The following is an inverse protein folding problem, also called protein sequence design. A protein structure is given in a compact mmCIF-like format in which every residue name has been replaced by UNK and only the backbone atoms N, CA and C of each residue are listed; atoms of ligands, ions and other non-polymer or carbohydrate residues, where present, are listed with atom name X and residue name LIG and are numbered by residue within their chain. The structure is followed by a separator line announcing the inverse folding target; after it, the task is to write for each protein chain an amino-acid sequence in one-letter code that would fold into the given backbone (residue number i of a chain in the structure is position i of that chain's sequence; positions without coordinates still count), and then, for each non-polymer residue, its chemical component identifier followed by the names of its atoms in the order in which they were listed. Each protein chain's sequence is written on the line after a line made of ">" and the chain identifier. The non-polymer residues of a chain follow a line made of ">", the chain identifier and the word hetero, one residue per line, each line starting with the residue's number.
data_IF_908189102485
#
_entry.id   IF_908189102485
#
_cell.length_a   1.000
_cell.length_b   1.000
_cell.length_c   1.000
_cell.angle_alpha   90.00
_cell.angle_beta   90.00
_cell.angle_gamma   90.00
#
_symmetry.space_group_name_H-M   'P 1'
#
loop_
_entity.id
_entity.type
_entity.pdbx_description
1 polymer ?
#
# COMPACT_ATOMS: atom_id res chain seq x y z
N UNK A 1 38.32 -3.18 8.23
CA UNK A 1 37.37 -3.01 9.23
C UNK A 1 36.81 -1.50 9.02
N UNK A 2 35.65 -1.91 8.38
CA UNK A 2 34.80 -0.79 7.84
C UNK A 2 33.45 -0.25 9.00
N UNK A 3 33.57 -0.87 9.76
CA UNK A 3 32.65 -1.06 11.02
C UNK A 3 31.12 -1.33 10.51
N UNK A 4 31.38 -2.54 9.16
CA UNK A 4 29.94 -2.90 8.93
C UNK A 4 30.07 -4.45 9.68
N UNK A 5 29.15 -4.86 10.11
CA UNK A 5 29.34 -6.55 10.37
C UNK A 5 29.68 -7.41 9.62
N UNK A 6 30.81 -8.35 9.76
CA UNK A 6 30.96 -9.20 9.05
C UNK A 6 29.90 -9.79 8.14
N UNK A 7 28.90 -10.11 8.94
CA UNK A 7 28.20 -11.53 8.46
C UNK A 7 26.88 -10.65 7.40
N UNK A 8 27.23 -9.23 7.19
CA UNK A 8 26.73 -8.81 5.79
C UNK A 8 28.10 -8.40 4.71
N UNK A 9 28.91 -9.03 4.82
CA UNK A 9 29.82 -9.19 3.78
C UNK A 9 30.62 -10.56 3.59
N UNK A 10 31.27 -10.68 2.29
CA UNK A 10 31.23 -11.73 1.65
C UNK A 10 32.81 -12.17 2.20
N UNK A 11 33.55 -11.20 2.38
CA UNK A 11 34.80 -10.73 3.04
C UNK A 11 34.87 -9.35 4.29
N UNK A 12 35.25 -9.62 4.88
CA UNK A 12 35.35 -8.61 6.26
C UNK A 12 36.71 -7.42 5.91
N UNK A 13 35.26 -6.23 5.61
CA UNK A 13 35.82 -4.92 5.43
C UNK A 13 35.94 -4.75 3.72
N UNK A 14 35.35 -5.45 3.12
CA UNK A 14 34.64 -6.00 1.40
C UNK A 14 33.95 -4.70 1.09
N UNK A 15 32.81 -3.60 2.14
CA UNK A 15 32.21 -3.05 1.50
C UNK A 15 30.90 -3.02 1.58
N UNK A 16 30.67 -4.53 0.97
CA UNK A 16 29.18 -4.94 0.62
C UNK A 16 28.24 -4.88 1.64
N UNK A 17 27.27 -4.72 1.48
CA UNK A 17 26.36 -4.52 2.67
C UNK A 17 24.51 -4.73 1.98
N UNK A 18 23.96 -4.22 2.61
CA UNK A 18 22.47 -4.63 2.37
C UNK A 18 22.45 -3.78 1.31
N UNK A 19 21.48 -4.47 0.00
CA UNK A 19 20.99 -4.14 -0.95
C UNK A 19 19.15 -3.37 -0.79
N UNK A 20 18.91 -2.41 0.02
CA UNK A 20 17.20 -2.28 0.19
C UNK A 20 16.48 -2.79 -0.77
N UNK A 21 15.51 -2.98 -0.78
CA UNK A 21 14.40 -3.19 -1.68
C UNK A 21 13.89 -2.32 -2.20
N UNK A 22 13.67 -2.56 -3.90
CA UNK A 22 12.99 -1.33 -4.55
C UNK A 22 11.94 -1.96 -5.51
N UNK A 23 10.64 -2.08 -4.92
CA UNK A 23 9.54 -3.23 -6.14
C UNK A 23 9.49 -2.60 -7.14
N UNK A 24 9.27 -1.28 -7.77
CA UNK A 24 9.01 -1.04 -8.97
C UNK A 24 10.07 -1.26 -9.64
N UNK A 25 11.26 -0.99 -9.24
CA UNK A 25 12.86 -1.30 -9.75
C UNK A 25 13.26 0.00 -10.54
N UNK A 26 12.20 1.11 -9.99
CA UNK A 26 12.50 2.32 -10.23
C UNK A 26 12.69 3.83 -9.37
N UNK A 27 13.20 4.67 -9.44
CA UNK A 27 13.43 5.75 -8.48
C UNK A 27 13.98 5.56 -7.21
N UNK A 28 13.63 5.30 -5.96
CA UNK A 28 14.19 5.43 -4.38
C UNK A 28 13.41 3.52 -4.02
N UNK A 29 14.66 3.45 -3.17
CA UNK A 29 13.95 2.18 -2.55
C UNK A 29 12.82 2.53 -1.59
N UNK A 30 12.25 1.25 -1.71
CA UNK A 30 11.03 1.59 -0.91
C UNK A 30 10.89 2.26 0.22
N UNK A 31 12.03 2.35 1.41
CA UNK A 31 12.09 3.01 3.02
C UNK A 31 11.93 4.47 2.53
N UNK A 32 12.14 4.83 1.23
CA UNK A 32 12.21 6.43 0.98
C UNK A 32 11.49 6.60 -0.22
N UNK A 33 10.73 5.96 -0.88
CA UNK A 33 9.64 5.97 -2.01
C UNK A 33 8.73 6.09 -1.25
N UNK A 34 7.53 7.00 -2.01
CA UNK A 34 5.99 7.32 -1.26
C UNK A 34 4.99 7.20 -2.07
N UNK A 35 5.69 6.16 -3.27
CA UNK A 35 5.15 5.08 -3.92
C UNK A 35 5.64 3.57 -4.48
N UNK A 36 5.77 2.86 -3.45
CA UNK A 36 6.94 1.67 -3.48
C UNK A 36 6.79 1.02 -4.90
N UNK A 37 6.01 0.62 -5.31
CA UNK A 37 5.21 -0.09 -6.31
C UNK A 37 4.79 0.73 -8.12
N UNK A 38 4.54 2.07 -7.48
CA UNK A 38 4.30 3.27 -8.70
C UNK A 38 3.03 2.72 -9.86
N UNK A 39 1.94 2.60 -8.56
CA UNK A 39 0.68 2.69 -9.19
C UNK A 39 0.28 3.32 -9.27
N UNK A 40 0.47 4.12 -8.72
CA UNK A 40 0.13 6.24 -8.56
C UNK A 40 -1.11 5.98 -7.45
N UNK A 41 -1.55 4.88 -6.57
CA UNK A 41 -1.74 5.00 -5.01
C UNK A 41 0.28 5.15 -4.18
N UNK A 42 -0.47 5.89 -2.80
CA UNK A 42 0.46 6.07 -2.08
C UNK A 42 0.58 5.10 -1.01
N UNK A 43 1.84 4.44 -0.87
CA UNK A 43 2.29 3.87 0.66
C UNK A 43 1.38 4.32 1.84
N UNK A 44 1.30 5.64 1.90
CA UNK A 44 0.41 6.00 3.42
C UNK A 44 -1.09 5.78 3.35
N UNK A 45 -1.78 5.58 2.34
CA UNK A 45 -2.94 5.06 1.63
C UNK A 45 -3.27 4.25 1.63
N UNK A 46 -1.99 2.96 1.11
CA UNK A 46 -2.32 1.29 1.29
C UNK A 46 -1.94 0.84 1.97
N UNK A 47 -1.09 1.22 2.93
CA UNK A 47 -0.53 1.28 4.33
C UNK A 47 -1.24 0.89 5.41
N UNK A 48 -2.74 1.96 5.44
CA UNK A 48 -3.00 1.96 6.23
C UNK A 48 -4.22 2.70 6.06
N UNK A 49 -5.39 1.94 5.34
CA UNK A 49 -6.47 2.09 4.67
C UNK A 49 -7.44 0.78 5.09
N UNK A 50 -7.72 0.77 6.28
CA UNK A 50 -8.31 -1.05 6.80
C UNK A 50 -10.19 -0.95 6.40
N UNK A 51 -10.11 -0.14 6.25
CA UNK A 51 -11.42 0.10 5.82
C UNK A 51 -11.64 0.21 3.79
N UNK A 52 -10.86 -0.13 3.42
CA UNK A 52 -10.76 0.38 1.95
C UNK A 52 -11.63 1.28 1.43
N UNK A 53 -11.47 2.78 1.72
CA UNK A 53 -12.40 3.38 1.46
C UNK A 53 -11.31 4.15 0.51
N UNK A 54 -10.68 4.21 0.44
CA UNK A 54 -9.36 5.18 -0.62
C UNK A 54 -9.05 6.37 0.08
N UNK A 55 -9.14 6.28 1.32
CA UNK A 55 -9.09 6.96 2.51
C UNK A 55 -7.64 6.48 3.67
N UNK A 56 -6.94 6.58 3.72
CA UNK A 56 -5.57 6.37 5.00
C UNK A 56 -6.49 6.97 6.73
N UNK A 57 -6.81 5.90 6.99
CA UNK A 57 -7.48 5.61 8.50
C UNK A 57 -6.62 6.54 9.58
N UNK A 58 -5.24 6.62 9.33
CA UNK A 58 -4.76 7.88 10.17
C UNK A 58 -4.36 9.14 9.42
N UNK A 59 -4.22 10.60 9.71
CA UNK A 59 -4.04 11.94 9.17
C UNK A 59 -2.48 11.95 10.36
N UNK A 60 -1.63 12.51 9.67
CA UNK A 60 0.10 12.95 10.26
C UNK A 60 -0.87 14.09 11.57
N UNK A 61 -0.02 13.90 12.78
CA UNK A 61 -0.40 14.60 13.40
C UNK A 61 0.33 15.09 14.71
N UNK A 62 1.45 14.82 14.05
CA UNK A 62 3.09 15.10 14.91
C UNK A 62 4.02 14.45 15.14
N UNK A 63 4.93 14.68 15.81
CA UNK A 63 5.72 14.13 16.38
C UNK A 63 6.45 14.93 17.69
N UNK A 64 5.74 14.43 18.67
CA UNK A 64 5.64 15.16 20.04
C UNK A 64 6.86 15.00 20.33
N UNK A 65 7.60 13.87 20.83
CA UNK A 65 8.97 13.33 21.17
C UNK A 65 10.24 13.65 20.48
N UNK A 66 10.22 13.70 19.15
CA UNK A 66 10.93 14.50 18.20
C UNK A 66 11.68 12.83 17.59
N UNK A 67 11.38 11.51 17.97
CA UNK A 67 12.25 10.27 17.55
C UNK A 67 11.98 10.36 16.00
N UNK A 68 11.11 10.95 15.28
CA UNK A 68 10.70 10.99 14.11
C UNK A 68 9.70 9.60 13.43
N UNK A 69 8.94 9.33 14.69
CA UNK A 69 7.86 8.86 14.25
C UNK A 69 6.69 9.57 14.37
N UNK A 70 5.36 9.48 13.72
CA UNK A 70 4.16 10.33 13.81
C UNK A 70 3.36 9.60 15.00
N UNK A 71 2.71 10.68 15.68
CA UNK A 71 1.64 10.29 17.21
C UNK A 71 0.71 9.72 16.69
N UNK A 72 -0.05 9.22 15.54
CA UNK A 72 -0.33 8.75 15.30
C UNK A 72 -0.10 6.96 14.88
N UNK A 73 1.26 6.57 15.05
CA UNK A 73 1.77 5.65 15.05
C UNK A 73 2.84 5.74 16.26
N UNK A 74 2.92 6.25 16.73
CA UNK A 74 3.93 5.95 18.32
C UNK A 74 3.34 6.11 19.63
N UNK A 75 2.65 4.97 19.99
CA UNK A 75 2.17 4.86 21.12
C UNK A 75 2.90 4.69 22.72
N UNK A 76 4.20 5.55 22.02
CA UNK A 76 4.60 5.99 23.40
C UNK A 76 4.99 7.31 23.68
N UNK A 77 4.04 8.14 23.56
CA UNK A 77 4.35 9.81 23.95
C UNK A 77 5.39 9.90 25.13
N UNK A 78 6.35 9.02 25.65
CA UNK A 78 6.61 9.46 27.15
C UNK A 78 8.54 9.45 27.15
N UNK A 79 9.40 9.23 25.85
CA UNK A 79 10.47 9.91 25.84
C UNK A 79 11.60 8.75 25.58
N UNK A 80 11.12 7.59 25.20
CA UNK A 80 12.46 6.56 25.28
C UNK A 80 11.96 6.67 23.36
N UNK A 81 13.28 7.05 22.96
CA UNK A 81 13.37 7.22 21.25
C UNK A 81 13.84 5.88 20.80
N UNK A 82 13.62 4.96 21.66
CA UNK A 82 13.52 3.33 21.12
C UNK A 82 12.52 2.33 21.66
N UNK A 83 11.46 2.53 21.99
CA UNK A 83 10.48 2.20 22.06
C UNK A 83 9.51 1.30 21.01
N UNK A 84 9.17 0.73 21.13
CA UNK A 84 8.57 -0.07 20.27
C UNK A 84 7.43 0.52 19.72
N UNK A 85 7.56 1.25 18.42
CA UNK A 85 6.28 1.83 17.96
C UNK A 85 5.31 0.56 17.03
N UNK A 86 5.51 -0.72 17.35
CA UNK A 86 5.39 -1.66 16.78
C UNK A 86 4.05 -2.20 17.69
N UNK A 87 3.67 -1.57 18.77
CA UNK A 87 2.44 -2.05 19.50
C UNK A 87 1.01 -1.66 19.36
N UNK A 88 1.08 -0.94 18.06
CA UNK A 88 -0.37 -0.86 18.18
C UNK A 88 -1.41 -0.81 16.51
N UNK A 89 -0.61 -0.67 15.67
CA UNK A 89 -0.87 -1.24 14.09
C UNK A 89 -0.43 -2.36 13.76
N UNK A 90 0.86 -2.68 13.47
CA UNK A 90 2.07 -3.32 13.35
C UNK A 90 2.50 -4.28 14.20
N UNK A 91 2.70 -5.73 14.55
CA UNK A 91 4.01 -5.84 15.20
C UNK A 91 5.11 -6.99 14.89
N UNK A 92 4.49 -8.20 14.47
CA UNK A 92 5.43 -8.89 14.67
C UNK A 92 5.35 -9.90 13.25
N UNK A 93 4.39 -9.10 12.55
CA UNK A 93 3.86 -10.35 11.07
C UNK A 93 3.67 -9.17 10.17
N UNK A 94 4.35 -7.59 9.76
CA UNK A 94 4.18 -7.04 8.74
C UNK A 94 3.42 -7.61 7.60
N UNK A 95 3.67 -8.76 7.17
CA UNK A 95 3.13 -9.50 5.84
C UNK A 95 2.07 -9.59 5.78
N UNK A 96 1.28 -9.84 7.24
CA UNK A 96 0.30 -10.08 7.53
C UNK A 96 -0.72 -9.08 8.48
N UNK A 97 0.02 -8.31 8.92
CA UNK A 97 -0.50 -6.89 9.52
C UNK A 97 -0.89 -5.71 9.12
N UNK A 98 -0.27 -5.58 7.30
CA UNK A 98 -0.59 -4.32 6.83
C UNK A 98 -1.21 -4.86 5.72
N UNK A 99 -2.27 -4.38 5.05
CA UNK A 99 -3.40 -4.22 3.96
C UNK A 99 -2.68 -4.87 2.92
N UNK A 100 -3.62 -5.90 2.90
CA UNK A 100 -3.42 -6.94 1.30
C UNK A 100 -4.76 -7.06 0.69
N UNK A 101 -4.99 -6.45 -0.06
CA UNK A 101 -6.44 -6.58 -0.30
C UNK A 101 -7.19 -7.76 -0.72
N UNK A 102 -6.18 -8.68 -1.57
CA UNK A 102 -6.78 -10.01 -2.57
C UNK A 102 -6.50 -10.98 -1.57
N UNK A 103 -5.68 -10.70 -0.40
CA UNK A 103 -4.82 -11.92 0.28
C UNK A 103 -3.92 -12.68 0.01
N UNK A 104 -3.13 -12.36 -1.20
CA UNK A 104 -2.13 -13.16 -1.54
C UNK A 104 -0.74 -12.23 -2.10
N UNK A 105 -0.13 -12.82 -2.56
CA UNK A 105 1.52 -11.82 -2.68
C UNK A 105 2.21 -11.12 -1.85
N UNK A 106 1.75 -10.05 -2.30
CA UNK A 106 2.75 -8.80 -1.74
C UNK A 106 1.59 -7.67 -0.93
N UNK A 107 2.06 -7.10 0.07
CA UNK A 107 0.79 -5.81 0.38
C UNK A 107 0.84 -5.00 -0.34
N UNK A 108 -0.44 -4.35 -0.15
CA UNK A 108 -0.84 -3.46 -1.34
C UNK A 108 0.22 -2.64 -1.78
N UNK A 109 0.89 -1.94 -0.94
CA UNK A 109 1.79 -0.76 -1.49
C UNK A 109 3.14 -1.22 -1.92
N UNK A 110 3.32 -2.20 -2.27
CA UNK A 110 4.00 -3.17 -3.00
C UNK A 110 3.44 -4.23 -4.28
N UNK A 111 2.04 -4.20 -4.56
CA UNK A 111 1.26 -4.80 -5.32
C UNK A 111 0.58 -3.77 -6.19
N UNK A 112 1.22 -4.03 -7.80
CA UNK A 112 0.70 -3.05 -8.62
C UNK A 112 -0.78 -3.80 -9.35
N UNK A 113 -1.68 -4.43 -9.02
CA UNK A 113 -3.01 -5.42 -8.93
C UNK A 113 -3.77 -5.37 -7.33
N UNK A 114 -3.64 -4.51 -6.59
CA UNK A 114 -4.06 -4.92 -5.38
C UNK A 114 -5.23 -5.97 -4.94
N UNK A 115 -5.98 -5.96 -5.89
CA UNK A 115 -7.44 -6.89 -6.11
C UNK A 115 -7.19 -8.19 -6.42
N UNK A 116 -5.77 -8.15 -7.45
CA UNK A 116 -5.86 -9.25 -8.40
C UNK A 116 -6.50 -9.73 -9.13
N UNK A 117 -7.63 -8.67 -10.00
CA UNK A 117 -8.49 -8.88 -10.69
C UNK A 117 -8.07 -9.23 -12.38
N UNK A 118 -6.90 -8.47 -12.37
CA UNK A 118 -5.73 -8.59 -13.37
C UNK A 118 -5.91 -7.59 -14.42
N UNK A 119 -6.09 -6.26 -13.56
CA UNK A 119 -6.20 -4.76 -14.21
C UNK A 119 -5.18 -4.33 -12.95
N UNK A 120 -4.17 -3.89 -13.53
CA UNK A 120 -3.22 -3.04 -12.70
C UNK A 120 -4.09 -1.74 -12.06
N UNK A 121 -3.83 -1.34 -10.39
CA UNK A 121 -4.82 -0.29 -10.23
C UNK A 121 -4.59 1.45 -11.04
N UNK A 122 -3.54 1.41 -11.77
CA UNK A 122 -3.06 2.68 -12.50
C UNK A 122 -3.92 2.03 -13.95
N UNK A 123 -4.92 0.95 -14.09
CA UNK A 123 -5.15 0.93 -15.36
C UNK A 123 -6.81 1.84 -15.62
N UNK A 124 -7.03 2.60 -16.74
CA UNK A 124 -8.16 2.86 -17.01
C UNK A 124 -9.47 2.81 -16.77
N UNK A 125 -9.24 1.30 -16.09
CA UNK A 125 -11.00 0.84 -15.71
C UNK A 125 -10.94 0.95 -14.11
N UNK A 126 -9.75 0.73 -13.57
CA UNK A 126 -9.70 1.78 -12.34
C UNK A 126 -9.99 3.50 -12.31
N UNK A 127 -9.38 4.25 -12.57
CA UNK A 127 -9.39 5.06 -12.82
C UNK A 127 -10.20 5.60 -14.39
N UNK A 128 -11.72 5.74 -13.49
CA UNK A 128 -12.37 5.63 -14.91
C UNK A 128 -13.28 7.10 -15.33
N UNK A 129 -12.52 7.86 -14.41
CA UNK A 129 -12.81 9.27 -14.69
C UNK A 129 -11.68 10.00 -15.74
N UNK A 130 -11.06 9.25 -15.33
CA UNK A 130 -8.85 9.68 -16.27
C UNK A 130 -8.66 10.85 -15.60
N UNK A 131 -8.74 11.57 -14.41
CA UNK A 131 -8.24 12.11 -13.66
C UNK A 131 -6.49 11.44 -12.95
N UNK A 132 -6.64 10.71 -12.89
CA UNK A 132 -5.01 9.71 -12.12
C UNK A 132 -5.16 9.68 -10.75
N UNK A 133 -6.00 9.33 -9.86
CA UNK A 133 -6.36 9.41 -9.01
C UNK A 133 -7.49 8.03 -8.75
N UNK A 134 -7.03 6.79 -8.33
CA UNK A 134 -8.17 6.03 -8.81
C UNK A 134 -8.85 5.39 -7.25
N UNK A 135 -8.32 6.45 -5.89
CA UNK A 135 -8.66 6.25 -4.98
C UNK A 135 -10.10 7.00 -4.48
N UNK A 136 -10.61 7.12 -5.80
CA UNK A 136 -11.91 7.98 -5.55
C UNK A 136 -12.49 7.53 -6.49
N UNK A 137 -12.52 6.61 -7.82
CA UNK A 137 -13.27 6.20 -8.63
C UNK A 137 -14.29 4.93 -7.89
N UNK A 138 -15.32 5.22 -7.44
CA UNK A 138 -16.27 3.81 -7.13
C UNK A 138 -17.32 4.43 -7.88
N UNK A 139 -17.10 3.16 -9.00
CA UNK A 139 -18.56 2.60 -10.36
C UNK A 139 -19.55 2.64 -9.48
N UNK A 140 -20.12 1.29 -8.21
CA UNK A 140 -21.24 0.76 -7.90
C UNK A 140 -21.70 1.82 -6.50
N UNK A 141 -21.23 2.92 -5.91
CA UNK A 141 -21.06 3.77 -4.84
C UNK A 141 -21.29 3.26 -3.57
N UNK A 142 -20.86 2.14 -3.45
CA UNK A 142 -20.80 1.08 -2.67
C UNK A 142 -19.77 1.82 -1.23
N UNK A 143 -18.84 2.56 -1.75
CA UNK A 143 -17.55 2.86 -0.56
C UNK A 143 -16.55 2.57 -0.51
N UNK A 144 -16.22 1.45 -1.94
CA UNK A 144 -14.78 0.73 -1.87
C UNK A 144 -14.65 1.77 -3.23
N UNK A 145 -13.41 1.98 -3.30
CA UNK A 145 -12.59 2.51 -4.57
C UNK A 145 -12.71 0.98 -5.19
N UNK A 146 -12.62 1.14 -7.44
CA UNK A 146 -12.86 -0.23 -7.84
C UNK A 146 -11.66 -0.97 -7.74
N UNK A 147 -9.77 -0.18 -7.37
CA UNK A 147 -8.94 -0.71 -7.40
C UNK A 147 -9.00 -1.90 -6.21
N UNK A 148 -9.70 -1.50 -5.35
CA UNK A 148 -10.02 -2.50 -4.11
C UNK A 148 -10.97 -3.44 -4.04
N UNK A 149 -11.62 -3.28 -5.57
CA UNK A 149 -12.51 -4.26 -5.89
C UNK A 149 -12.63 -5.48 -7.01
N UNK A 150 -11.78 -6.81 -6.16
CA UNK A 150 -12.32 -7.93 -7.03
C UNK A 150 -13.15 -7.73 -8.24
N UNK A 151 -12.21 -7.86 -9.74
CA UNK A 151 -13.59 -7.41 -10.42
C UNK A 151 -15.14 -8.54 -11.49
N UNK A 152 -15.75 -7.74 -11.15
CA UNK A 152 -16.85 -8.86 -11.36
C UNK A 152 -17.27 -9.45 -12.90
N UNK A 153 -16.76 -10.39 -12.97
CA UNK A 153 -16.60 -10.98 -14.21
C UNK A 153 -18.36 -10.73 -14.79
N UNK A 154 -19.42 -10.59 -14.33
CA UNK A 154 -20.78 -9.79 -14.49
C UNK A 154 -20.81 -8.33 -15.03
N UNK A 155 -19.57 -7.74 -14.46
CA UNK A 155 -19.54 -6.42 -15.33
C UNK A 155 -19.09 -6.67 -16.53
N UNK A 156 -20.13 -6.06 -17.58
CA UNK A 156 -20.35 -6.02 -18.91
C UNK A 156 -19.96 -5.13 -19.57
N UNK A 157 -18.33 -4.62 -19.99
CA UNK A 157 -18.03 -3.35 -20.88
C UNK A 157 -19.32 -3.16 -21.89
N UNK A 158 -19.88 -1.99 -21.76
CA UNK A 158 -21.11 -1.85 -22.25
C UNK A 158 -20.43 -0.55 -23.17
N UNK A 159 -21.23 -0.59 -24.65
CA UNK A 159 -20.55 0.59 -25.27
C UNK A 159 -20.42 2.12 -25.08
N UNK A 160 -19.22 2.45 -25.55
CA UNK A 160 -18.49 3.56 -24.68
C UNK A 160 -17.82 3.51 -23.40
N UNK A 161 -17.48 2.55 -23.05
CA UNK A 161 -15.91 2.57 -21.52
C UNK A 161 -16.84 1.94 -20.51
N UNK A 162 -17.68 2.15 -20.17
CA UNK A 162 -18.82 2.11 -18.66
C UNK A 162 -18.92 0.52 -18.67
N UNK A 163 -18.55 0.08 -17.35
CA UNK A 163 -19.25 -0.71 -17.07
C UNK A 163 -20.83 -1.03 -17.04
N UNK A 164 -21.55 -2.17 -16.79
CA UNK A 164 -22.66 -2.21 -16.37
C UNK A 164 -23.32 -3.42 -15.71
N UNK A 165 -23.33 -3.70 -14.11
CA UNK A 165 -23.57 -4.84 -13.96
C UNK A 165 -24.82 -5.33 -14.34
N UNK A 166 -24.38 -6.15 -15.09
CA UNK A 166 -25.56 -6.87 -15.34
C UNK A 166 -26.78 -8.12 -15.27
N UNK A 167 -26.51 -8.68 -13.82
CA UNK A 167 -27.27 -9.28 -13.02
C UNK A 167 -28.09 -8.27 -11.78
N UNK A 168 -27.77 -7.00 -11.94
CA UNK A 168 -28.33 -6.33 -10.58
C UNK A 168 -28.50 -6.65 -9.10
N UNK A 169 -27.64 -7.78 -9.06
CA UNK A 169 -27.93 -8.11 -7.44
C UNK A 169 -26.84 -7.00 -6.68
N UNK A 170 -25.78 -5.93 -6.74
CA UNK A 170 -25.74 -5.02 -6.16
C UNK A 170 -24.27 -6.20 -5.06
N UNK A 171 -23.74 -7.07 -6.01
CA UNK A 171 -22.78 -7.84 -5.21
C UNK A 171 -21.92 -8.66 -6.14
N UNK A 172 -20.66 -8.20 -5.97
CA UNK A 172 -19.37 -9.00 -7.04
C UNK A 172 -19.35 -10.32 -6.33
N UNK A 173 -19.69 -11.69 -7.09
CA UNK A 173 -20.10 -12.80 -6.81
C UNK A 173 -18.43 -13.79 -6.21
#
# INVERSE_FOLDING_TARGET
>A
MNGLDDAYETTPGSGEGITPENTDGTDAPDYLDDDSDNDGVSDRIEGDDVDNDGIADTTEVGDTDGDGIDDAFDAVDAGDPYSDPSGDTVDTDPANELNNTDGTDEPDYRDTDDDNDGFLTDNPVEDTDGDGDPTNDDDDMDGTPNYLEVFDPAMVLVKDGVYEDTNMDGLVN
#
